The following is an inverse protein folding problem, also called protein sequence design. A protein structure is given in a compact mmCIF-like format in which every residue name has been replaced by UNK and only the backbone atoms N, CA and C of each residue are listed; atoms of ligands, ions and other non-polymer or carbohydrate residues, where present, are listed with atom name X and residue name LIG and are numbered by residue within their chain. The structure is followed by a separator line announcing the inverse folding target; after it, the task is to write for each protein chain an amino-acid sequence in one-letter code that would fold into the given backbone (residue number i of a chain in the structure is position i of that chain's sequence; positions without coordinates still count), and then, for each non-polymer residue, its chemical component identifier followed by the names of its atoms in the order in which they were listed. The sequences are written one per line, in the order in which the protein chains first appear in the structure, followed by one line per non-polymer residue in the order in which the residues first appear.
data_IF_295548519500
#
_entry.id   IF_295548519500
#
_cell.length_a   1.000
_cell.length_b   1.000
_cell.length_c   1.000
_cell.angle_alpha   90.00
_cell.angle_beta   90.00
_cell.angle_gamma   90.00
#
_symmetry.space_group_name_H-M   'P 1'
#
loop_
_entity.id
_entity.type
_entity.pdbx_description
1 polymer ?
#
# COMPACT_ATOMS: atom_id res chain seq x y z
N UNK A 1 -8.37 7.18 11.83
CA UNK A 1 -8.86 8.06 10.22
C UNK A 1 -8.02 6.84 10.12
N UNK A 2 -8.84 5.60 8.95
CA UNK A 2 -8.57 4.73 7.97
C UNK A 2 -8.57 5.48 6.83
N UNK A 3 -7.31 5.67 6.46
CA UNK A 3 -7.23 5.66 4.64
C UNK A 3 -7.59 4.90 4.30
N UNK A 4 -8.77 4.86 2.72
CA UNK A 4 -9.13 3.83 2.02
C UNK A 4 -7.76 3.12 1.50
N UNK A 5 -7.25 1.99 2.10
CA UNK A 5 -6.08 1.13 0.73
C UNK A 5 -6.76 1.42 -0.70
N UNK A 6 -8.42 0.95 -0.88
CA UNK A 6 -8.58 1.54 -2.50
C UNK A 6 -7.89 2.80 -3.15
N UNK A 7 -7.29 3.53 -2.31
CA UNK A 7 -6.79 5.07 -2.88
C UNK A 7 -5.39 4.93 -3.00
N UNK A 8 -4.65 4.19 -2.53
CA UNK A 8 -3.15 3.62 -2.86
C UNK A 8 -3.11 3.24 -4.58
N UNK A 9 -2.42 3.87 -5.02
CA UNK A 9 -2.20 3.34 -6.61
C UNK A 9 -1.26 2.06 -6.69
N UNK A 10 -1.40 1.27 -7.07
CA UNK A 10 -0.59 -0.34 -7.16
C UNK A 10 -0.43 -0.40 -8.73
N UNK A 11 0.96 0.61 -9.26
CA UNK A 11 1.26 -0.30 -10.60
C UNK A 11 1.49 -1.23 -10.85
N UNK A 12 2.28 -1.66 -9.70
CA UNK A 12 3.10 -3.11 -9.63
C UNK A 12 1.69 -4.24 -9.71
N UNK A 13 0.84 -4.23 -9.19
CA UNK A 13 -0.52 -5.04 -8.65
C UNK A 13 0.16 -6.27 -7.63
N UNK A 14 0.92 -5.83 -6.32
CA UNK A 14 1.23 -6.43 -5.17
C UNK A 14 0.38 -5.91 -3.98
N UNK A 15 -0.68 -5.34 -3.87
CA UNK A 15 -1.79 -5.31 -3.20
C UNK A 15 -3.29 -5.96 -3.04
N UNK A 16 -3.35 -6.66 -2.40
CA UNK A 16 -4.41 -7.71 -2.56
C UNK A 16 -5.26 -7.14 -1.34
N UNK A 17 -6.75 -7.34 -1.70
CA UNK A 17 -7.85 -6.58 -0.99
C UNK A 17 -8.96 -7.16 -0.55
N UNK A 18 -8.97 -7.62 0.69
CA UNK A 18 -10.14 -7.96 1.41
C UNK A 18 -10.82 -6.39 1.98
N UNK A 19 -12.19 -6.86 1.50
CA UNK A 19 -13.29 -5.72 1.50
C UNK A 19 -13.13 -3.92 0.99
N UNK A 20 -13.91 -3.20 1.08
CA UNK A 20 -14.10 -1.92 0.29
C UNK A 20 -13.05 -1.16 0.86
N UNK A 21 -12.31 -1.30 1.80
CA UNK A 21 -11.51 -0.03 2.05
C UNK A 21 -9.93 -0.64 2.96
N UNK A 22 -9.74 -1.99 2.44
CA UNK A 22 -8.24 -2.42 3.32
C UNK A 22 -7.84 -2.98 1.65
N UNK A 23 -6.49 -2.70 1.96
CA UNK A 23 -5.28 -3.54 1.13
C UNK A 23 -4.35 -3.92 1.60
N UNK A 24 -3.74 -4.61 1.59
CA UNK A 24 -2.54 -5.13 1.95
C UNK A 24 -1.03 -6.44 1.16
N UNK A 25 0.19 -5.80 1.25
CA UNK A 25 0.90 -6.69 0.69
C UNK A 25 1.42 -7.65 1.68
N UNK A 26 1.23 -8.80 1.07
CA UNK A 26 2.00 -9.75 1.70
C UNK A 26 3.23 -10.20 1.54
N UNK A 27 4.17 -10.42 3.09
CA UNK A 27 5.69 -10.82 2.80
C UNK A 27 5.78 -12.35 3.57
N UNK A 28 5.99 -13.42 3.04
CA UNK A 28 6.50 -14.37 3.74
C UNK A 28 7.96 -14.38 3.50
N UNK A 29 8.99 -13.39 3.31
CA UNK A 29 10.36 -13.39 3.77
C UNK A 29 10.64 -12.12 3.56
N UNK A 30 11.52 -11.61 4.26
CA UNK A 30 12.41 -10.09 4.25
C UNK A 30 12.94 -9.88 3.07
N UNK A 31 12.95 -11.04 2.21
CA UNK A 31 14.33 -11.09 1.07
C UNK A 31 12.99 -10.39 -0.13
N UNK A 32 12.22 -10.52 0.07
CA UNK A 32 10.81 -10.29 -0.67
C UNK A 32 10.31 -9.31 -0.85
N UNK A 33 10.87 -8.15 0.13
CA UNK A 33 11.04 -6.76 -0.01
C UNK A 33 11.59 -6.44 -1.19
N UNK A 34 10.73 -5.75 -1.99
CA UNK A 34 11.63 -4.97 -2.79
C UNK A 34 11.22 -3.44 -2.38
N UNK A 35 12.78 -2.51 -2.14
CA UNK A 35 12.37 -1.37 -1.71
C UNK A 35 11.68 -0.65 -2.98
N UNK A 36 11.88 -0.72 -4.31
CA UNK A 36 11.85 0.45 -5.30
C UNK A 36 9.77 -0.17 -5.79
N UNK A 37 9.47 -0.94 -5.18
CA UNK A 37 8.10 -0.96 -4.85
C UNK A 37 7.19 -0.68 -3.98
N UNK A 38 7.92 -1.17 -2.64
CA UNK A 38 7.31 -0.34 -1.26
C UNK A 38 7.31 0.64 -0.99
N UNK A 39 8.70 1.71 -1.46
CA UNK A 39 9.16 2.93 -0.86
C UNK A 39 7.77 3.88 -1.56
N UNK A 40 7.71 3.65 -3.11
CA UNK A 40 6.31 4.86 -3.21
C UNK A 40 4.94 4.51 -3.00
N UNK A 41 5.01 3.12 -2.21
CA UNK A 41 3.27 3.17 -1.66
C UNK A 41 3.37 3.66 -0.24
N UNK A 42 4.61 3.73 0.44
CA UNK A 42 4.42 4.74 1.58
C UNK A 42 4.69 5.87 1.70
N UNK A 43 5.55 6.37 0.13
CA UNK A 43 5.58 7.45 0.53
C UNK A 43 4.25 8.34 -0.02
N UNK A 44 3.11 7.35 -0.94
CA UNK A 44 1.55 7.72 -0.69
C UNK A 44 0.93 7.63 0.04
N UNK A 45 1.15 7.08 0.80
CA UNK A 45 0.48 6.44 2.16
C UNK A 45 0.92 7.84 3.26
N UNK A 46 2.26 8.17 2.91
CA UNK A 46 2.30 9.06 3.85
C UNK A 46 1.18 10.49 3.07
N UNK A 47 1.65 10.96 2.45
CA UNK A 47 1.42 12.34 1.84
C UNK A 47 -0.20 12.36 1.76
N UNK A 48 -0.95 11.53 1.32
CA UNK A 48 -2.46 11.55 1.52
C UNK A 48 -2.57 11.35 3.11
N UNK A 49 -2.00 11.50 4.36
CA UNK A 49 -2.72 11.39 5.53
C UNK A 49 -3.23 12.84 5.86
N UNK A 50 -2.98 13.88 5.11
CA UNK A 50 -3.46 14.97 5.36
C UNK A 50 -5.01 15.46 4.81
N UNK A 51 -5.26 14.16 3.69
CA UNK A 51 -6.24 14.59 2.65
C UNK A 51 -7.16 14.06 3.65
N UNK A 52 -8.13 14.28 4.50
CA UNK A 52 -9.39 14.26 5.51
C UNK A 52 -10.68 14.37 4.67
#
# INVERSE_FOLDING_TARGET
MIHKGALLADPHGVMDGEGRYSRAITFHSPEQIDPDVVAPILREAAARRTEM
#
